data_IF_085119936039
#
_entry.id   IF_085119936039
#
_cell.length_a   1.000
_cell.length_b   1.000
_cell.length_c   1.000
_cell.angle_alpha   90.00
_cell.angle_beta   90.00
_cell.angle_gamma   90.00
#
_symmetry.space_group_name_H-M   'P 1'
#
loop_
_entity.id
_entity.type
_entity.pdbx_description
1 polymer ?
#
# COMPACT_ATOMS: atom_id res chain seq x y z
N UNK A 1 -1.25 -5.08 25.49
CA UNK A 1 -1.39 -4.18 25.14
C UNK A 1 -2.92 -3.30 25.15
N UNK A 2 -3.93 -3.97 25.84
CA UNK A 2 -5.34 -3.41 26.02
C UNK A 2 -5.57 -1.89 26.38
N UNK A 3 -4.52 -2.06 27.61
CA UNK A 3 -4.67 -0.52 28.53
C UNK A 3 -3.80 0.94 28.16
N UNK A 4 -3.00 0.65 27.45
CA UNK A 4 -2.15 1.67 26.25
C UNK A 4 -3.28 2.37 24.95
N UNK A 5 -3.41 0.78 24.33
CA UNK A 5 -4.51 1.27 23.23
C UNK A 5 -5.89 2.05 23.78
N UNK A 6 -6.54 1.52 24.88
CA UNK A 6 -7.77 2.44 25.30
C UNK A 6 -7.04 3.49 25.52
N UNK A 7 -6.22 3.79 26.35
CA UNK A 7 -5.77 5.10 26.61
C UNK A 7 -5.80 6.24 25.71
N UNK A 8 -5.02 5.78 24.71
CA UNK A 8 -4.55 6.54 23.43
C UNK A 8 -5.71 6.41 21.88
N UNK A 9 -6.57 5.61 22.48
CA UNK A 9 -7.68 5.87 21.44
C UNK A 9 -8.14 6.89 21.15
N UNK A 10 -8.75 7.62 22.00
CA UNK A 10 -9.15 9.16 22.12
C UNK A 10 -8.30 10.19 21.64
N UNK A 11 -7.48 10.23 22.04
CA UNK A 11 -6.60 11.20 21.20
C UNK A 11 -5.98 10.81 20.02
N UNK A 12 -5.97 10.07 19.79
CA UNK A 12 -5.80 9.29 18.08
C UNK A 12 -7.02 10.06 17.35
N UNK A 13 -8.18 9.59 17.73
CA UNK A 13 -9.53 9.72 17.09
C UNK A 13 -9.34 11.04 16.67
N UNK A 14 -9.69 11.80 18.11
CA UNK A 14 -9.51 13.64 18.22
C UNK A 14 -8.50 13.70 17.19
N UNK A 15 -7.41 13.68 16.89
CA UNK A 15 -6.30 13.85 15.71
C UNK A 15 -6.68 13.71 14.38
N UNK A 16 -7.71 12.61 14.25
CA UNK A 16 -8.15 12.18 12.98
C UNK A 16 -9.45 12.88 12.12
N UNK A 17 -10.27 13.08 13.80
CA UNK A 17 -11.84 13.62 13.30
C UNK A 17 -11.47 15.03 12.88
N UNK A 18 -10.37 15.64 13.23
CA UNK A 18 -10.00 17.15 13.92
C UNK A 18 -9.32 17.32 12.60
N UNK A 19 -8.46 16.68 11.38
CA UNK A 19 -7.71 16.53 10.76
C UNK A 19 -6.31 17.46 11.20
N UNK A 20 -5.62 17.09 12.38
CA UNK A 20 -4.69 18.14 13.00
C UNK A 20 -3.32 16.97 11.89
N UNK A 21 -3.38 18.01 10.74
CA UNK A 21 -2.27 17.25 10.01
C UNK A 21 -1.11 16.90 10.23
N UNK A 22 -0.53 17.88 10.91
CA UNK A 22 0.92 17.50 11.74
C UNK A 22 0.90 16.71 12.61
N UNK A 23 0.08 16.17 12.98
CA UNK A 23 0.00 14.62 14.20
C UNK A 23 -0.58 13.51 12.95
N UNK A 24 -1.36 13.84 12.13
CA UNK A 24 -1.43 12.39 11.25
C UNK A 24 -0.60 11.40 10.95
N UNK A 25 0.60 11.50 10.45
CA UNK A 25 1.25 10.50 10.01
C UNK A 25 1.63 10.22 11.34
N UNK A 26 1.73 10.57 12.38
CA UNK A 26 2.23 9.79 13.78
C UNK A 26 0.66 8.98 14.58
N UNK A 27 -0.21 9.69 14.08
CA UNK A 27 -1.48 8.70 14.82
C UNK A 27 -1.37 7.40 13.98
N UNK A 28 -1.52 7.30 12.48
CA UNK A 28 -1.31 5.84 12.06
C UNK A 28 -0.14 5.17 12.54
N UNK A 29 0.69 5.77 12.47
CA UNK A 29 2.23 4.72 12.85
C UNK A 29 1.40 4.47 14.39
N UNK A 30 1.02 4.74 15.32
CA UNK A 30 0.79 4.40 16.28
C UNK A 30 -0.46 3.36 16.21
N UNK A 31 -1.26 3.96 15.57
CA UNK A 31 -2.31 2.80 15.03
C UNK A 31 -2.10 1.44 14.72
N UNK A 32 -1.38 1.72 13.35
CA UNK A 32 -0.38 0.37 12.91
C UNK A 32 0.25 -0.39 13.99
N UNK A 33 0.78 0.26 14.67
CA UNK A 33 1.30 -0.21 15.75
C UNK A 33 0.52 -1.43 16.73
N UNK A 34 -0.76 -0.60 16.97
CA UNK A 34 -1.90 -1.60 18.00
C UNK A 34 -2.49 -2.60 17.20
N UNK A 35 -2.89 -2.02 16.36
CA UNK A 35 -3.55 -3.05 14.79
C UNK A 35 -2.61 -4.01 14.80
N UNK A 36 -1.32 -4.09 14.53
CA UNK A 36 -0.95 -4.91 14.40
C UNK A 36 -0.42 -6.44 15.48
N UNK A 37 -0.10 -5.86 16.75
CA UNK A 37 -0.58 -6.23 18.10
C UNK A 37 -1.37 -6.86 19.16
N UNK A 38 -2.95 -6.06 18.02
CA UNK A 38 -4.10 -6.37 18.92
C UNK A 38 -4.53 -7.76 18.49
N UNK A 39 -5.58 -8.61 18.87
CA UNK A 39 -6.03 -10.00 19.09
C UNK A 39 -7.19 -10.09 18.34
N UNK A 40 -7.74 -8.67 17.93
CA UNK A 40 -9.24 -9.03 17.38
C UNK A 40 -9.30 -7.23 16.62
N UNK A 41 -10.03 -7.09 15.43
CA UNK A 41 -10.03 -6.93 14.28
C UNK A 41 -11.09 -5.67 14.75
N UNK A 42 -10.40 -4.33 15.86
CA UNK A 42 -11.66 -3.70 16.83
C UNK A 42 -12.77 -2.89 15.37
N UNK A 43 -13.52 -2.46 15.98
CA UNK A 43 -14.53 -1.23 14.94
C UNK A 43 -14.13 -0.15 14.42
N UNK A 44 -13.19 0.59 15.09
CA UNK A 44 -12.36 1.87 14.90
C UNK A 44 -11.80 1.03 13.70
N UNK A 45 -10.80 -0.01 13.66
CA UNK A 45 -9.82 -0.31 12.86
C UNK A 45 -10.60 -0.53 10.93
N UNK A 46 -11.73 -1.52 11.30
CA UNK A 46 -12.65 -1.33 10.05
C UNK A 46 -12.78 0.03 9.24
N UNK A 47 -13.62 0.65 10.22
CA UNK A 47 -14.13 2.45 10.43
C UNK A 47 -13.14 3.00 9.04
N UNK A 48 -11.43 3.07 10.17
CA UNK A 48 -10.19 3.78 9.75
C UNK A 48 -10.07 2.81 7.79
N UNK A 49 -10.30 1.17 7.77
CA UNK A 49 -9.36 0.97 6.88
C UNK A 49 -10.67 1.25 5.72
N UNK A 50 -11.91 1.36 5.85
CA UNK A 50 -13.06 1.46 5.07
C UNK A 50 -12.55 3.28 4.40
N UNK A 51 -12.93 3.74 5.85
CA UNK A 51 -12.60 5.69 4.94
C UNK A 51 -11.37 5.88 4.67
N UNK A 52 -9.31 4.95 4.90
CA UNK A 52 -8.77 5.27 3.70
C UNK A 52 -8.56 4.71 2.29
N UNK A 53 -9.78 3.70 2.42
CA UNK A 53 -9.66 2.76 0.79
C UNK A 53 -10.67 3.63 0.07
N UNK A 54 -11.54 3.89 0.73
CA UNK A 54 -12.72 4.08 0.19
C UNK A 54 -12.58 5.98 -0.98
N UNK A 55 -11.54 6.66 0.10
CA UNK A 55 -11.51 8.20 0.09
C UNK A 55 -10.46 8.37 -0.63
N UNK A 56 -10.20 8.21 -1.96
CA UNK A 56 -8.84 8.71 -3.05
C UNK A 56 -8.08 10.10 -2.66
N UNK A 57 -9.02 10.64 -2.07
CA UNK A 57 -8.20 12.05 -1.64
C UNK A 57 -7.21 11.87 -0.53
N UNK A 58 -7.18 10.81 0.36
CA UNK A 58 -6.08 11.03 1.12
C UNK A 58 -5.01 10.57 0.79
N UNK A 59 -4.98 10.07 -0.61
CA UNK A 59 -3.62 9.81 -0.99
C UNK A 59 -3.34 10.54 -2.45
N UNK A 60 -3.92 12.20 -2.53
CA UNK A 60 -3.31 12.54 -3.85
C UNK A 60 -2.44 13.32 -3.35
N UNK A 61 -1.81 13.99 -4.26
CA UNK A 61 -0.39 14.57 -4.08
C UNK A 61 -0.05 15.76 -3.27
N UNK A 62 -1.43 16.15 -2.69
CA UNK A 62 -1.06 17.61 -1.24
C UNK A 62 -0.69 16.72 0.26
N UNK A 63 -1.10 15.21 -0.10
CA UNK A 63 -0.90 14.08 1.16
C UNK A 63 0.65 13.74 0.97
N UNK A 64 1.09 13.44 0.09
CA UNK A 64 2.24 12.48 -0.39
C UNK A 64 3.47 12.79 1.12
N UNK A 65 3.39 13.70 1.79
CA UNK A 65 3.72 13.05 3.76
C UNK A 65 3.35 12.30 4.50
N UNK A 66 1.93 12.22 4.23
CA UNK A 66 1.16 11.30 5.14
C UNK A 66 1.07 9.64 4.38
N UNK A 67 1.37 9.92 3.01
CA UNK A 67 1.23 8.17 2.27
C UNK A 67 2.07 7.40 3.07
N UNK A 68 3.06 7.69 3.29
CA UNK A 68 3.75 6.29 4.02
C UNK A 68 3.43 5.54 5.35
N UNK A 69 2.90 6.58 6.52
CA UNK A 69 2.31 6.18 7.45
C UNK A 69 0.99 5.30 7.12
N UNK A 70 -0.40 6.34 5.87
CA UNK A 70 -0.79 5.14 5.59
C UNK A 70 -0.76 4.30 4.96
N UNK A 71 0.05 4.37 4.21
CA UNK A 71 0.70 2.85 3.48
C UNK A 71 1.03 1.78 4.77
N UNK A 72 1.80 2.03 5.46
CA UNK A 72 1.75 1.21 6.84
C UNK A 72 0.88 0.80 7.84
N UNK A 73 -0.49 1.64 7.66
CA UNK A 73 -1.19 1.07 8.28
C UNK A 73 -2.27 -0.14 7.10
N UNK A 74 -2.32 0.35 6.05
CA UNK A 74 -3.11 -0.57 5.12
C UNK A 74 -2.52 -1.69 5.27
N UNK A 75 -1.22 -1.69 5.15
CA UNK A 75 -0.37 -3.13 5.06
C UNK A 75 -0.17 -3.83 6.28
N UNK A 76 -0.46 -3.53 7.50
CA UNK A 76 -0.85 -3.89 8.64
C UNK A 76 -2.01 -4.35 8.68
N UNK A 77 -3.12 -4.33 8.17
CA UNK A 77 -4.06 -4.57 8.23
C UNK A 77 -4.56 -5.65 7.22
N UNK A 78 -3.62 -5.36 5.78
CA UNK A 78 -3.66 -6.61 4.79
C UNK A 78 -2.65 -8.19 5.55
N UNK A 79 -2.31 -8.22 6.58
CA UNK A 79 -0.82 -8.95 7.19
C UNK A 79 -2.41 -9.24 8.19
N UNK A 80 -2.70 -8.70 9.26
CA UNK A 80 -3.30 -8.93 10.18
C UNK A 80 -4.52 -9.84 10.02
N UNK A 81 -5.01 -8.58 9.14
CA UNK A 81 -6.84 -9.09 9.12
C UNK A 81 -7.51 -9.53 8.07
N UNK A 82 -6.75 -10.89 7.47
CA UNK A 82 -6.83 -10.61 5.98
C UNK A 82 -7.95 -10.74 5.14
N UNK A 83 -9.11 -11.93 5.85
CA UNK A 83 -10.36 -12.22 5.69
C UNK A 83 -10.84 -10.48 5.80
N UNK A 84 -10.79 -10.00 6.63
CA UNK A 84 -11.68 -8.54 6.50
C UNK A 84 -11.09 -8.04 5.35
N UNK A 85 -9.91 -8.20 4.90
CA UNK A 85 -9.28 -6.78 3.76
C UNK A 85 -9.33 -7.46 2.70
N UNK A 86 -9.89 -8.80 2.42
CA UNK A 86 -10.16 -9.41 0.73
C UNK A 86 -11.38 -9.17 0.23
N UNK A 87 -12.48 -8.03 1.28
CA UNK A 87 -13.84 -7.56 0.38
C UNK A 87 -12.93 -6.07 -0.29
N UNK A 88 -12.02 -5.90 0.42
CA UNK A 88 -11.69 -4.39 -0.54
C UNK A 88 -10.47 -5.07 -1.55
N UNK A 89 -10.39 -6.17 -2.04
CA UNK A 89 -9.62 -6.50 -3.00
C UNK A 89 -9.28 -5.21 -3.87
N UNK A 90 -10.17 -5.46 -4.76
CA UNK A 90 -10.61 -4.09 -5.87
C UNK A 90 -10.54 -2.44 -5.67
N UNK A 91 -10.63 -2.46 -4.44
CA UNK A 91 -10.65 -0.72 -4.10
C UNK A 91 -8.95 -0.83 -3.91
N UNK A 92 -8.03 -1.44 -3.23
CA UNK A 92 -6.56 -1.72 -3.02
C UNK A 92 -6.01 -2.01 -4.23
N UNK A 93 -6.52 -2.24 -5.18
CA UNK A 93 -6.08 -2.55 -6.51
C UNK A 93 -5.89 -1.19 -7.28
N UNK A 94 -6.56 -0.56 -7.01
CA UNK A 94 -7.10 1.19 -7.27
C UNK A 94 -6.15 2.20 -6.60
N UNK A 95 -6.18 1.38 -5.43
CA UNK A 95 -4.99 2.10 -5.14
C UNK A 95 -3.77 1.90 -5.24
N UNK A 96 -3.20 0.98 -5.58
CA UNK A 96 -1.98 0.45 -5.80
C UNK A 96 -1.98 1.45 -6.97
N UNK A 97 -2.63 1.28 -8.42
CA UNK A 97 -2.65 2.36 -9.83
C UNK A 97 -2.38 3.60 -9.51
N UNK A 98 -3.05 3.97 -7.93
CA UNK A 98 -3.46 5.39 -8.10
C UNK A 98 -2.10 6.12 -7.58
N UNK A 99 -1.45 4.81 -6.67
CA UNK A 99 -0.21 5.61 -6.34
C UNK A 99 0.75 5.52 -7.29
N UNK A 100 0.73 4.67 -8.28
CA UNK A 100 2.10 4.58 -9.05
C UNK A 100 1.83 5.15 -10.26
N UNK A 101 0.66 5.87 -10.33
CA UNK A 101 0.37 6.69 -11.36
C UNK A 101 1.38 7.78 -11.32
N UNK A 102 1.75 8.80 -12.81
CA UNK A 102 2.24 9.86 -12.81
C UNK A 102 1.58 11.08 -12.33
N UNK A 103 0.93 10.97 -11.69
CA UNK A 103 0.10 12.07 -11.11
C UNK A 103 0.94 11.88 -9.64
N UNK A 104 0.80 10.70 -8.90
CA UNK A 104 0.96 10.46 -7.41
C UNK A 104 2.22 10.11 -6.78
N UNK A 105 3.29 9.43 -7.92
CA UNK A 105 4.81 9.12 -7.94
C UNK A 105 4.87 8.78 -6.47
N UNK A 106 4.32 7.75 -6.11
CA UNK A 106 4.67 7.17 -5.14
C UNK A 106 4.95 5.36 -5.03
N UNK A 107 5.68 5.49 -6.12
CA UNK A 107 5.87 3.29 -6.76
C UNK A 107 6.07 2.99 -5.69
N UNK A 108 6.65 3.40 -4.78
CA UNK A 108 7.16 2.18 -3.52
C UNK A 108 6.31 1.80 -3.01
N UNK A 109 5.41 2.98 -2.02
CA UNK A 109 4.07 2.33 -1.06
C UNK A 109 3.30 1.54 -2.15
N UNK A 110 2.62 1.98 -3.30
CA UNK A 110 1.78 1.30 -4.20
C UNK A 110 2.88 -0.54 -4.30
N UNK A 111 3.77 -0.37 -4.54
CA UNK A 111 4.43 -1.89 -4.45
C UNK A 111 4.69 -2.46 -3.29
N UNK A 112 4.33 -1.86 -2.36
CA UNK A 112 4.67 -2.68 -0.74
C UNK A 112 3.35 -2.70 -0.38
N UNK A 113 2.10 -2.09 -0.40
CA UNK A 113 0.71 -2.66 -0.56
C UNK A 113 0.35 -3.73 -1.55
N UNK A 114 0.98 -3.75 -3.13
CA UNK A 114 0.77 -4.99 -3.72
C UNK A 114 1.88 -6.39 -3.47
N UNK A 115 2.90 -6.12 -2.68
CA UNK A 115 3.39 -7.09 -2.09
C UNK A 115 2.85 -7.96 -1.41
N UNK A 116 2.41 -7.17 -0.27
CA UNK A 116 1.11 -7.48 0.78
C UNK A 116 -0.06 -8.50 0.78
N UNK A 117 -0.62 -7.41 -0.65
CA UNK A 117 -1.79 -8.28 -0.95
C UNK A 117 -1.36 -9.46 -1.59
N UNK A 118 -0.29 -10.02 -2.54
CA UNK A 118 -0.21 -10.93 -3.68
C UNK A 118 0.37 -12.15 -2.07
N UNK A 119 1.24 -11.46 -0.84
CA UNK A 119 2.18 -12.63 0.02
C UNK A 119 0.64 -12.98 1.05
N UNK A 120 0.08 -12.55 1.50
CA UNK A 120 -1.16 -12.81 2.95
C UNK A 120 -2.34 -12.98 2.03
N UNK A 121 -2.97 -12.46 1.02
CA UNK A 121 -4.23 -12.33 0.44
C UNK A 121 -4.27 -13.72 -0.83
N UNK A 122 -2.86 -14.10 -0.91
CA UNK A 122 -2.71 -14.85 -2.14
C UNK A 122 -3.53 -14.46 -3.34
N UNK A 123 -3.98 -13.33 -3.79
CA UNK A 123 -4.79 -13.12 -4.68
C UNK A 123 -3.60 -12.88 -6.15
N UNK A 124 -3.60 -14.54 -6.31
CA UNK A 124 -3.36 -14.16 -8.21
C UNK A 124 -4.47 -13.87 -8.74
N UNK A 125 -4.38 -12.58 -9.19
CA UNK A 125 -5.95 -12.17 -10.25
C UNK A 125 -4.49 -11.82 -11.58
N UNK A 126 -4.92 -12.22 -12.86
CA UNK A 126 -3.77 -12.02 -13.76
C UNK A 126 -4.05 -10.37 -14.01
N UNK A 127 -4.71 -10.09 -14.27
CA UNK A 127 -5.25 -8.39 -14.89
C UNK A 127 -4.40 -7.63 -13.83
N UNK A 128 -4.79 -7.83 -12.16
CA UNK A 128 -4.04 -7.03 -11.66
C UNK A 128 -2.49 -7.16 -11.45
N UNK A 129 -1.73 -8.49 -11.86
CA UNK A 129 -0.71 -8.40 -11.86
C UNK A 129 -0.27 -8.04 -12.89
N UNK A 130 -0.69 -8.26 -14.18
CA UNK A 130 -0.57 -7.01 -15.52
C UNK A 130 -0.72 -6.00 -15.15
N UNK A 131 -1.55 -5.33 -14.55
CA UNK A 131 -1.75 -3.84 -14.55
C UNK A 131 -0.71 -3.41 -13.64
N UNK A 132 -0.12 -4.30 -12.53
CA UNK A 132 1.70 -3.24 -11.61
C UNK A 132 2.52 -4.04 -12.38
N UNK A 133 3.02 -4.43 -13.69
CA UNK A 133 3.74 -5.03 -13.94
C UNK A 133 4.02 -3.69 -15.41
N UNK A 134 2.88 -2.81 -16.11
CA UNK A 134 2.61 -2.00 -16.27
C UNK A 134 2.59 -0.95 -15.97
N UNK A 135 2.64 -0.63 -14.74
CA UNK A 135 3.22 0.37 -13.78
C UNK A 135 4.57 0.49 -13.80
N UNK A 136 4.90 -0.35 -13.21
CA UNK A 136 6.22 -0.69 -13.21
C UNK A 136 7.30 -0.37 -14.03
N UNK A 137 6.61 -1.40 -15.26
CA UNK A 137 7.64 -0.68 -16.62
C UNK A 137 7.40 0.94 -17.65
N UNK A 138 6.10 1.62 -17.16
CA UNK A 138 5.81 2.63 -17.14
C UNK A 138 6.86 3.37 -16.57
N UNK A 139 6.76 3.48 -14.78
CA UNK A 139 7.48 3.94 -14.02
C UNK A 139 9.08 4.47 -14.82
N UNK A 140 9.48 3.08 -14.66
CA UNK A 140 10.91 2.44 -14.92
C UNK A 140 11.20 3.50 -16.44
N UNK A 141 10.89 3.38 -17.53
CA UNK A 141 10.83 4.23 -18.68
C UNK A 141 10.49 5.49 -18.26
N UNK A 142 9.94 6.49 -17.64
CA UNK A 142 9.40 7.41 -17.50
C UNK A 142 11.06 8.24 -16.53
N UNK A 143 11.62 7.14 -15.39
CA UNK A 143 12.95 7.52 -15.08
C UNK A 143 13.86 7.15 -16.15
N UNK A 144 13.96 6.58 -16.86
CA UNK A 144 15.41 6.44 -18.16
C UNK A 144 14.73 7.16 -19.41
N UNK A 145 13.87 7.51 -19.58
CA UNK A 145 13.83 8.59 -20.72
C UNK A 145 13.27 10.06 -20.33
N UNK A 146 12.46 10.25 -19.23
CA UNK A 146 12.19 12.05 -18.70
C UNK A 146 12.57 12.47 -17.85
N UNK A 147 13.16 12.02 -17.17
CA UNK A 147 14.26 12.84 -15.94
C UNK A 147 15.52 13.22 -16.47
N UNK A 148 15.63 14.25 -15.87
CA UNK A 148 17.54 14.73 -16.41
C UNK A 148 18.32 13.60 -16.36
N UNK A 149 18.37 12.94 -15.06
CA UNK A 149 19.40 12.10 -14.81
C UNK A 149 19.30 10.95 -15.40
N UNK A 150 18.00 10.59 -16.45
CA UNK A 150 18.42 9.02 -16.80
C UNK A 150 18.43 8.37 -16.30
N UNK A 151 18.25 8.41 -14.70
CA UNK A 151 18.35 7.03 -13.71
C UNK A 151 17.00 6.56 -13.15
N UNK A 152 16.80 5.38 -12.50
CA UNK A 152 16.20 5.40 -11.95
C UNK A 152 16.46 5.35 -9.96
N UNK A 153 15.94 5.82 -9.52
CA UNK A 153 16.06 6.31 -8.02
C UNK A 153 16.17 5.03 -7.51
N UNK A 154 17.46 4.28 -6.47
CA UNK A 154 17.41 2.97 -6.34
C UNK A 154 16.47 2.60 -4.94
N UNK A 155 15.96 3.88 -4.41
CA UNK A 155 14.72 3.03 -3.66
C UNK A 155 13.83 2.56 -4.30
N UNK A 156 13.37 2.72 -5.50
CA UNK A 156 12.03 2.46 -6.36
C UNK A 156 12.72 1.52 -6.68
N UNK A 157 14.05 0.85 -7.26
CA UNK A 157 14.68 -0.40 -7.73
C UNK A 157 14.85 -1.08 -7.21
N UNK A 158 15.13 -0.94 -5.87
CA UNK A 158 15.00 -1.97 -4.59
C UNK A 158 13.09 -2.26 -4.68
N UNK A 159 12.41 -1.60 -4.25
CA UNK A 159 10.99 -2.07 -4.05
C UNK A 159 10.50 -2.86 -5.25
N UNK A 160 10.89 -2.54 -6.20
CA UNK A 160 10.61 -3.58 -7.30
C UNK A 160 11.39 -4.56 -7.45
N UNK A 161 12.87 -4.73 -7.05
CA UNK A 161 13.28 -5.97 -7.06
C UNK A 161 12.20 -6.96 -5.62
N UNK A 162 12.21 -5.94 -5.03
CA UNK A 162 11.44 -6.81 -3.75
C UNK A 162 9.72 -7.08 -4.17
N UNK A 163 9.34 -6.27 -4.83
CA UNK A 163 8.14 -7.34 -5.45
C UNK A 163 8.13 -8.68 -6.18
N UNK A 164 9.16 -8.59 -7.33
CA UNK A 164 9.41 -9.24 -8.04
C UNK A 164 9.83 -10.67 -7.39
N UNK A 165 10.47 -10.42 -6.13
CA UNK A 165 11.22 -11.55 -5.88
C UNK A 165 10.17 -12.15 -4.55
N UNK A 166 8.83 -11.25 -4.29
CA UNK A 166 7.74 -11.65 -3.43
C UNK A 166 6.94 -12.55 -4.33
N UNK A 167 6.51 -12.14 -5.55
CA UNK A 167 5.79 -12.75 -6.36
C UNK A 167 6.54 -14.32 -6.65
N UNK A 168 7.93 -14.36 -7.21
CA UNK A 168 8.15 -15.52 -7.35
C UNK A 168 8.62 -16.52 -6.41
N UNK A 169 8.67 -16.04 -5.07
CA UNK A 169 8.26 -16.81 -4.07
C UNK A 169 7.11 -17.34 -3.81
N UNK A 170 5.98 -16.64 -4.03
CA UNK A 170 5.08 -17.19 -3.84
C UNK A 170 3.91 -17.91 -5.29
N UNK A 171 4.23 -17.06 -6.84
CA UNK A 171 3.84 -17.99 -7.72
C UNK A 171 4.77 -18.62 -8.68
N UNK A 172 5.86 -18.61 -8.30
CA UNK A 172 6.92 -18.99 -9.30
C UNK A 172 7.55 -18.63 -10.33
N UNK A 173 8.53 -18.60 -11.25
CA UNK A 173 9.27 -17.84 -12.20
C UNK A 173 8.51 -18.00 -13.68
N UNK A 174 7.56 -19.53 -13.72
CA UNK A 174 6.76 -19.49 -14.86
C UNK A 174 5.45 -18.73 -15.02
N UNK A 175 4.72 -18.29 -14.21
CA UNK A 175 4.21 -17.17 -13.80
C UNK A 175 4.63 -16.23 -14.26
N UNK A 176 5.58 -15.77 -13.64
CA UNK A 176 6.27 -14.28 -13.98
C UNK A 176 6.34 -14.02 -15.54
N UNK A 177 6.90 -14.94 -15.72
CA UNK A 177 7.38 -15.03 -17.57
C UNK A 177 6.11 -14.96 -18.66
N UNK A 178 4.73 -15.77 -18.08
CA UNK A 178 3.61 -15.91 -19.01
C UNK A 178 3.06 -14.18 -18.32
N UNK A 179 3.33 -13.75 -17.23
CA UNK A 179 2.16 -12.23 -17.31
C UNK A 179 3.40 -11.39 -17.77
N UNK A 180 4.86 -11.18 -18.04
CA UNK A 180 5.96 -10.50 -18.66
C UNK A 180 5.16 -10.76 -20.62
N UNK A 181 5.09 -11.95 -21.11
CA UNK A 181 4.74 -12.06 -22.02
C UNK A 181 2.92 -11.61 -22.60
N UNK A 182 2.64 -11.30 -21.95
CA UNK A 182 1.42 -10.66 -21.92
C UNK A 182 1.20 -9.29 -22.15
N UNK A 183 2.21 -8.19 -21.55
CA UNK A 183 2.66 -7.16 -21.59
C UNK A 183 3.12 -6.60 -23.00
N UNK A 184 3.46 -7.59 -23.48
CA UNK A 184 4.62 -7.32 -25.42
C UNK A 184 3.85 -7.15 -25.85
#
# INVERSE_FOLDING_TARGET
MGKVEVRLQRPLTYIIDTNKQELMGYAFQILSLFAANSGANSEMYQKLMQALIKDSTNWDKDNKYLIPSLTDFVITMICKYTDFTKQFSGDLINLCKHLMSQAIRMEGEGLKIASAMLERMGMFDPAFVKDIFFAIFSSLHFYRNNTKGKVIPTAIMREVLVFFATFVINFGIQDLINVCNQIQ
#
